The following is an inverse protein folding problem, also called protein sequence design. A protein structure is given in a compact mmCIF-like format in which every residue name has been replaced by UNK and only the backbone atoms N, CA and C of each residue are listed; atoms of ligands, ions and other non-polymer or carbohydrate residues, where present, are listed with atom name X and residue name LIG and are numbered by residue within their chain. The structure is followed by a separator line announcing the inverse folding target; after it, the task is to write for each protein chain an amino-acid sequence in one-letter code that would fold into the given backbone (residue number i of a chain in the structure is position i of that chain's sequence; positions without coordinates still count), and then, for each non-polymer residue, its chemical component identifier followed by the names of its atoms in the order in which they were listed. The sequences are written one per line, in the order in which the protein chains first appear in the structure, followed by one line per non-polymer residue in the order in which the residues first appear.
data_IF_144701845207
#
_entry.id   IF_144701845207
#
_cell.length_a   1.000
_cell.length_b   1.000
_cell.length_c   1.000
_cell.angle_alpha   90.00
_cell.angle_beta   90.00
_cell.angle_gamma   90.00
#
_symmetry.space_group_name_H-M   'P 1'
#
loop_
_entity.id
_entity.type
_entity.pdbx_description
1 polymer ?
#
# COMPACT_ATOMS: atom_id res chain seq x y z
N UNK A 1 -3.35 -49.26 -11.70
CA UNK A 1 -2.87 -48.28 -10.87
C UNK A 1 -1.81 -47.55 -10.54
N UNK A 2 -1.95 -45.94 -10.89
CA UNK A 2 -1.49 -44.72 -11.07
C UNK A 2 -1.84 -43.35 -10.09
N UNK A 3 -2.01 -43.51 -8.85
CA UNK A 3 -2.25 -42.55 -8.13
C UNK A 3 -1.92 -41.20 -8.92
N UNK A 4 -3.59 -40.30 -8.57
CA UNK A 4 -2.99 -39.19 -8.57
C UNK A 4 -2.22 -38.38 -7.70
N UNK A 5 -1.07 -37.53 -8.52
CA UNK A 5 -0.93 -36.31 -7.08
C UNK A 5 -0.96 -35.22 -7.98
N UNK A 6 -2.03 -34.65 -7.90
CA UNK A 6 -2.64 -33.30 -8.57
C UNK A 6 -2.39 -32.84 -7.30
N UNK A 7 -1.04 -32.61 -7.26
CA UNK A 7 -0.57 -31.39 -6.12
C UNK A 7 -1.00 -30.13 -6.36
N UNK A 8 -1.85 -29.76 -5.99
CA UNK A 8 -2.64 -27.81 -6.19
C UNK A 8 -1.30 -27.39 -5.30
N UNK A 9 -0.33 -26.83 -5.68
CA UNK A 9 0.24 -25.91 -5.30
C UNK A 9 -0.82 -25.01 -4.96
N UNK A 10 -1.23 -24.72 -3.84
CA UNK A 10 -2.37 -23.62 -2.82
C UNK A 10 -0.79 -22.91 -2.76
N UNK A 11 -0.42 -21.73 -3.70
CA UNK A 11 0.65 -20.73 -3.49
C UNK A 11 -0.44 -20.21 -2.64
N UNK A 12 0.17 -19.93 -1.28
CA UNK A 12 -0.02 -19.57 0.09
C UNK A 12 -0.79 -18.16 -0.50
N UNK A 13 -1.54 -17.72 -0.14
CA UNK A 13 -1.76 -16.33 -0.31
C UNK A 13 -1.30 -15.69 1.16
N UNK A 14 0.05 -16.14 1.58
CA UNK A 14 0.38 -15.07 2.34
C UNK A 14 -0.09 -13.74 2.91
N UNK A 15 -0.99 -13.52 3.67
CA UNK A 15 -0.97 -12.16 3.66
C UNK A 15 -0.06 -10.97 3.41
N UNK A 16 0.56 -11.05 2.08
CA UNK A 16 1.40 -10.03 1.41
C UNK A 16 0.04 -8.81 1.08
N UNK A 17 -0.45 -7.84 1.81
CA UNK A 17 -0.57 -7.31 1.62
C UNK A 17 -1.76 -6.80 0.39
N UNK A 18 -3.21 -6.91 0.76
CA UNK A 18 -3.96 -6.48 -0.57
C UNK A 18 -3.49 -5.61 -1.28
N UNK A 19 -3.80 -5.52 -2.33
CA UNK A 19 -3.53 -4.24 -3.44
C UNK A 19 -4.88 -2.76 -2.92
N UNK A 20 -5.90 -3.50 -2.43
CA UNK A 20 -6.53 -2.73 -1.66
C UNK A 20 -6.42 -2.33 -0.09
N UNK A 21 -5.57 -3.05 0.61
CA UNK A 21 -5.21 -2.56 2.22
C UNK A 21 -4.44 -1.10 1.92
N UNK A 22 -3.12 -1.52 0.96
CA UNK A 22 -2.73 -0.43 0.59
C UNK A 22 -2.70 0.91 -0.34
N UNK A 23 -3.74 1.00 -1.17
CA UNK A 23 -4.55 1.78 -1.34
C UNK A 23 -5.69 2.52 -0.20
N UNK A 24 -5.73 1.96 0.47
CA UNK A 24 -6.33 2.83 2.20
C UNK A 24 -5.54 3.43 2.44
N UNK A 25 -3.85 2.67 3.22
CA UNK A 25 -3.02 3.56 3.69
C UNK A 25 -2.74 4.66 3.06
N UNK A 26 -2.64 5.23 1.33
CA UNK A 26 -2.35 5.81 0.90
C UNK A 26 -3.61 6.77 1.12
N UNK A 27 -4.69 6.68 1.55
CA UNK A 27 -5.60 7.27 1.16
C UNK A 27 -5.41 8.20 2.67
N UNK A 28 -5.79 7.25 4.05
CA UNK A 28 -5.00 7.60 5.27
C UNK A 28 -4.21 8.76 5.24
N UNK A 29 -3.05 8.26 4.45
CA UNK A 29 -2.02 8.99 5.06
C UNK A 29 -2.16 10.36 4.09
N UNK A 30 -2.70 10.80 2.72
CA UNK A 30 -3.39 12.12 2.44
C UNK A 30 -3.41 12.88 3.16
N UNK A 31 -4.85 11.93 3.96
CA UNK A 31 -6.02 12.72 4.63
C UNK A 31 -5.93 13.02 6.24
N UNK A 32 -4.92 12.26 6.73
CA UNK A 32 -4.73 12.76 8.03
C UNK A 32 -4.63 14.20 8.49
N UNK A 33 -5.27 14.87 9.03
CA UNK A 33 -6.19 16.08 9.74
C UNK A 33 -5.01 16.14 11.01
N UNK A 34 -4.25 17.15 11.41
CA UNK A 34 -3.33 17.20 12.46
C UNK A 34 -4.52 17.07 13.99
N UNK A 35 -5.60 18.00 13.56
CA UNK A 35 -6.47 17.72 14.79
C UNK A 35 -7.20 16.91 14.98
N UNK A 36 -6.74 15.27 14.18
CA UNK A 36 -7.14 14.02 14.79
C UNK A 36 -6.30 13.20 15.68
N UNK A 37 -4.92 14.28 15.47
CA UNK A 37 -4.05 13.28 16.63
C UNK A 37 -3.79 14.21 17.70
N UNK A 38 -3.60 13.05 18.55
CA UNK A 38 -3.34 13.81 19.99
C UNK A 38 -2.37 14.71 20.64
N UNK A 39 -1.67 14.82 19.15
CA UNK A 39 -0.36 15.69 19.35
C UNK A 39 0.56 15.46 18.53
N UNK A 40 1.83 15.87 17.91
CA UNK A 40 2.66 16.73 17.12
C UNK A 40 3.27 15.07 16.86
N UNK A 41 3.67 14.61 17.82
CA UNK A 41 4.74 12.83 17.86
C UNK A 41 3.46 12.16 16.83
N UNK A 42 2.45 11.96 17.66
CA UNK A 42 1.26 10.84 17.26
C UNK A 42 0.99 11.05 15.88
N UNK A 43 0.93 12.52 15.44
CA UNK A 43 0.92 12.63 13.99
C UNK A 43 1.76 12.04 13.44
N UNK A 44 3.14 12.52 14.00
CA UNK A 44 4.42 12.21 12.60
C UNK A 44 4.18 10.31 12.92
N UNK A 45 4.03 10.05 14.26
CA UNK A 45 4.05 8.15 14.14
C UNK A 45 2.75 7.81 13.27
N UNK A 46 2.07 8.32 12.98
CA UNK A 46 0.65 8.19 12.06
C UNK A 46 0.95 8.11 11.02
N UNK A 47 1.40 9.11 10.24
CA UNK A 47 1.76 9.14 9.21
C UNK A 47 2.88 8.30 8.81
N UNK A 48 4.19 8.09 9.52
CA UNK A 48 5.00 7.11 9.36
C UNK A 48 5.02 5.80 9.06
N UNK A 49 3.78 5.14 10.01
CA UNK A 49 2.97 4.15 9.51
C UNK A 49 2.57 4.22 8.46
N UNK A 50 1.51 4.79 8.12
CA UNK A 50 0.67 4.68 6.89
C UNK A 50 1.23 4.94 5.76
N UNK A 51 2.77 5.67 6.08
CA UNK A 51 3.50 6.20 5.06
C UNK A 51 4.50 4.72 4.52
N UNK A 52 4.45 4.37 5.63
CA UNK A 52 5.70 2.35 5.19
C UNK A 52 4.77 1.67 4.86
N UNK A 53 3.19 1.06 5.65
CA UNK A 53 2.03 0.39 5.25
C UNK A 53 1.92 0.76 3.39
N UNK A 54 1.61 2.17 3.23
CA UNK A 54 1.69 2.10 1.66
C UNK A 54 2.83 1.67 0.85
N UNK A 55 4.15 2.71 0.85
CA UNK A 55 4.80 1.84 0.12
C UNK A 55 5.90 0.65 0.66
N UNK A 56 5.64 0.50 1.50
CA UNK A 56 6.22 -0.97 1.54
C UNK A 56 7.67 -1.01 1.39
N UNK A 57 8.65 0.19 1.89
CA UNK A 57 10.23 -0.07 1.54
C UNK A 57 10.70 -1.38 1.99
N UNK A 58 10.84 -2.21 2.46
CA UNK A 58 10.55 -3.72 2.88
C UNK A 58 11.06 -4.33 1.76
N UNK A 59 9.94 -3.87 0.81
CA UNK A 59 9.06 -4.82 -0.68
C UNK A 59 10.10 -4.43 -1.71
N UNK A 60 9.95 -2.89 -1.67
CA UNK A 60 10.05 -1.83 -2.88
C UNK A 60 11.33 -1.54 -2.93
N UNK A 61 12.34 -1.48 -4.18
CA UNK A 61 13.12 -0.72 -4.41
C UNK A 61 12.92 0.75 -4.53
N UNK A 62 13.76 1.86 -4.08
CA UNK A 62 13.77 3.47 -4.68
C UNK A 62 13.50 3.90 -5.71
N UNK A 63 13.38 3.07 -6.68
CA UNK A 63 12.44 3.31 -8.30
C UNK A 63 11.16 2.66 -8.50
N UNK A 64 10.53 0.97 -7.44
CA UNK A 64 9.80 1.25 -7.55
C UNK A 64 8.52 1.87 -6.68
N UNK A 65 9.28 2.68 -5.23
CA UNK A 65 8.61 3.50 -4.75
C UNK A 65 8.54 4.78 -5.43
N UNK A 66 9.54 4.90 -6.28
CA UNK A 66 9.27 6.38 -7.29
C UNK A 66 7.91 6.24 -8.09
N UNK A 67 7.91 5.19 -8.46
CA UNK A 67 6.80 4.54 -9.88
C UNK A 67 5.38 4.85 -8.91
N UNK A 68 5.46 4.37 -7.59
CA UNK A 68 3.92 4.41 -7.36
C UNK A 68 3.91 5.90 -7.04
N UNK A 69 4.87 6.54 -6.34
CA UNK A 69 4.28 8.12 -6.43
C UNK A 69 4.12 9.03 -7.41
N UNK A 70 5.11 9.08 -8.94
CA UNK A 70 4.43 9.12 -10.03
C UNK A 70 3.15 8.55 -10.70
N UNK A 71 2.79 7.62 -10.47
CA UNK A 71 1.38 6.77 -10.73
C UNK A 71 0.51 7.30 -10.32
N UNK A 72 0.81 7.92 -8.79
CA UNK A 72 -0.27 8.79 -7.49
C UNK A 72 -0.86 9.62 -8.36
N UNK A 73 0.32 10.72 -8.87
CA UNK A 73 0.58 12.15 -9.33
C UNK A 73 0.06 11.73 -10.89
N UNK A 74 0.02 11.17 -11.52
CA UNK A 74 -0.86 10.64 -12.92
C UNK A 74 -1.84 10.83 -12.76
N UNK A 75 -2.38 9.79 -11.53
CA UNK A 75 -4.01 9.50 -11.65
C UNK A 75 -4.79 10.56 -11.33
N UNK A 76 -4.06 11.36 -10.48
CA UNK A 76 -4.48 12.44 -9.60
C UNK A 76 -4.66 13.77 -10.88
N UNK A 77 -4.05 14.02 -11.66
CA UNK A 77 -4.23 14.70 -13.30
C UNK A 77 -5.24 14.29 -14.11
N UNK A 78 -5.35 12.82 -14.26
CA UNK A 78 -6.72 12.63 -15.42
C UNK A 78 -7.59 13.31 -15.21
N UNK A 79 -8.14 13.58 -16.75
CA UNK A 79 -9.27 13.64 -16.32
C UNK A 79 -10.42 13.16 -16.20
N UNK A 80 -11.65 13.40 -15.81
CA UNK A 80 -12.31 12.54 -14.88
C UNK A 80 -13.56 12.00 -15.89
N UNK A 81 -13.51 12.13 -17.46
CA UNK A 81 -14.17 11.43 -18.18
C UNK A 81 -13.57 10.55 -19.14
N UNK A 82 -12.58 10.18 -18.57
CA UNK A 82 -11.69 8.97 -19.17
C UNK A 82 -12.44 7.62 -18.95
#
# INVERSE_FOLDING_TARGET
IKAEDHYWGQDSSSPKCSPHRRELCRQHFRKLCYQDAPGPREALTQLWELCRQWLRPECHTKEQILDLLVLEQFLSILPKDL
#
